data_IF_098095580923
#
_entry.id   IF_098095580923
#
_cell.length_a   1.000
_cell.length_b   1.000
_cell.length_c   1.000
_cell.angle_alpha   90.00
_cell.angle_beta   90.00
_cell.angle_gamma   90.00
#
_symmetry.space_group_name_H-M   'P 1'
#
loop_
_entity.id
_entity.type
_entity.pdbx_description
1 polymer ?
#
# COMPACT_ATOMS: atom_id res chain seq x y z
N UNK A 1 0.46 9.97 2.72
CA UNK A 1 1.26 8.92 2.33
C UNK A 1 0.88 8.47 0.58
N UNK A 2 1.96 8.12 0.08
CA UNK A 2 1.38 7.56 -1.06
C UNK A 2 1.13 5.94 -1.01
N UNK A 3 0.04 5.34 -1.37
CA UNK A 3 -0.83 4.08 -1.24
C UNK A 3 0.49 3.07 -1.50
N UNK A 4 0.15 1.92 -0.81
CA UNK A 4 1.62 0.72 -0.91
C UNK A 4 0.85 -0.46 -0.98
N UNK A 5 0.76 -1.28 -2.44
CA UNK A 5 -0.05 -2.06 -3.30
C UNK A 5 0.71 -3.04 -3.47
N UNK A 6 0.60 -4.00 -2.60
CA UNK A 6 1.62 -5.64 -2.69
C UNK A 6 0.88 -6.55 -3.61
N UNK A 7 1.86 -7.31 -4.57
CA UNK A 7 1.14 -8.30 -5.32
C UNK A 7 1.97 -9.83 -4.88
N UNK A 8 0.80 -10.48 -4.34
CA UNK A 8 1.35 -11.95 -4.20
C UNK A 8 0.72 -12.87 -4.95
N UNK A 9 1.30 -14.21 -4.53
CA UNK A 9 1.22 -15.43 -5.33
C UNK A 9 1.90 -16.20 -5.65
N UNK A 10 1.81 -17.11 -5.93
CA UNK A 10 2.80 -18.24 -6.06
C UNK A 10 3.79 -17.92 -7.17
N UNK A 11 4.64 -18.61 -7.56
CA UNK A 11 5.44 -18.45 -8.93
C UNK A 11 5.10 -18.73 -10.26
N UNK A 12 5.46 -18.15 -10.95
CA UNK A 12 4.45 -17.96 -12.35
C UNK A 12 3.02 -17.17 -12.69
N UNK A 13 2.46 -17.07 -11.57
CA UNK A 13 1.28 -16.08 -11.65
C UNK A 13 1.27 -14.87 -12.58
N UNK A 14 2.51 -14.66 -12.72
CA UNK A 14 1.93 -13.37 -13.95
C UNK A 14 2.81 -11.58 -13.03
N UNK A 15 3.05 -12.16 -11.87
CA UNK A 15 3.43 -10.76 -10.56
C UNK A 15 4.34 -9.85 -11.48
N UNK A 16 5.97 -10.23 -11.84
CA UNK A 16 5.86 -9.47 -12.33
C UNK A 16 6.08 -8.67 -13.80
N UNK A 17 4.88 -9.48 -14.57
CA UNK A 17 4.32 -9.22 -15.26
C UNK A 17 3.43 -7.58 -15.36
N UNK A 18 2.31 -8.32 -14.52
CA UNK A 18 1.84 -6.48 -13.72
C UNK A 18 2.30 -5.93 -12.90
N UNK A 19 3.32 -6.07 -12.37
CA UNK A 19 4.44 -4.99 -11.59
C UNK A 19 4.80 -4.33 -12.85
N UNK A 20 5.43 -4.90 -13.98
CA UNK A 20 6.25 -4.43 -15.06
C UNK A 20 5.30 -3.14 -15.87
N UNK A 21 3.72 -3.62 -15.45
CA UNK A 21 2.87 -2.78 -16.31
C UNK A 21 2.78 -1.72 -15.53
N UNK A 22 2.22 -1.77 -14.53
CA UNK A 22 1.91 -0.78 -13.46
C UNK A 22 2.95 0.24 -13.55
N UNK A 23 4.46 -0.23 -13.59
CA UNK A 23 5.63 0.51 -13.41
C UNK A 23 6.49 0.95 -14.77
N UNK A 24 5.75 0.53 -15.72
CA UNK A 24 6.11 1.01 -16.96
C UNK A 24 4.87 1.88 -17.81
N UNK A 25 4.45 2.72 -17.01
CA UNK A 25 3.39 3.45 -17.15
C UNK A 25 4.70 4.78 -17.58
N UNK A 26 4.36 5.69 -18.72
CA UNK A 26 5.74 6.49 -18.86
C UNK A 26 6.19 7.74 -18.07
N UNK A 27 5.55 7.77 -16.67
CA UNK A 27 5.97 8.60 -15.19
C UNK A 27 6.67 7.66 -14.37
N UNK A 28 6.95 6.64 -14.69
CA UNK A 28 7.35 5.48 -13.48
C UNK A 28 8.98 5.75 -13.34
N UNK A 29 8.97 6.42 -12.15
CA UNK A 29 10.61 6.05 -11.53
C UNK A 29 10.75 5.62 -10.43
N UNK A 30 12.02 4.93 -10.88
CA UNK A 30 12.13 4.08 -9.71
C UNK A 30 12.62 4.61 -8.21
N UNK A 31 12.14 4.91 -6.84
CA UNK A 31 12.36 5.65 -5.88
C UNK A 31 13.37 4.87 -5.07
N UNK A 32 14.46 5.63 -4.98
CA UNK A 32 15.67 5.26 -3.93
C UNK A 32 15.11 5.83 -2.74
N UNK A 33 14.00 5.92 -2.05
CA UNK A 33 13.83 5.76 -0.74
C UNK A 33 14.42 5.79 0.76
N UNK A 34 14.88 6.15 1.32
CA UNK A 34 15.52 6.15 2.54
C UNK A 34 15.02 5.49 3.56
N UNK A 35 15.20 4.09 3.60
CA UNK A 35 14.46 3.42 4.77
C UNK A 35 13.75 2.01 3.57
N UNK A 36 14.00 1.89 2.39
CA UNK A 36 13.62 0.45 2.12
C UNK A 36 14.62 -0.22 1.52
N UNK A 37 14.74 -1.80 1.82
CA UNK A 37 15.58 -2.67 1.94
C UNK A 37 16.17 -3.20 0.44
N UNK A 38 17.06 -3.40 0.34
CA UNK A 38 17.31 -3.76 -1.15
C UNK A 38 16.87 -4.86 -1.72
N UNK A 39 16.18 -5.75 -0.93
CA UNK A 39 15.52 -6.83 -1.12
C UNK A 39 14.08 -7.05 -1.68
N UNK A 40 13.69 -5.98 -2.32
CA UNK A 40 12.00 -5.99 -2.96
C UNK A 40 12.34 -5.16 -3.93
N UNK A 41 11.57 -5.10 -4.97
CA UNK A 41 11.54 -4.76 -6.32
C UNK A 41 10.34 -3.74 -6.32
N UNK A 42 10.63 -2.65 -5.36
CA UNK A 42 9.52 -1.19 -5.34
C UNK A 42 9.14 -0.32 -6.87
N UNK A 43 8.65 -0.25 -7.49
CA UNK A 43 8.30 0.30 -8.49
C UNK A 43 7.27 1.85 -7.79
N UNK A 44 6.82 2.88 -8.89
CA UNK A 44 6.23 3.95 -8.62
C UNK A 44 5.27 3.50 -9.55
N UNK A 45 3.87 3.44 -9.34
CA UNK A 45 2.93 3.34 -10.57
C UNK A 45 2.12 4.69 -9.98
N UNK A 46 1.02 5.22 -11.31
CA UNK A 46 0.21 6.04 -11.05
C UNK A 46 -1.29 6.14 -11.88
N UNK A 47 -2.50 6.23 -11.37
CA UNK A 47 -3.64 5.79 -11.46
C UNK A 47 -4.48 7.19 -11.39
N UNK A 48 -4.86 7.62 -12.67
CA UNK A 48 -5.14 9.44 -12.93
C UNK A 48 -4.07 9.72 -12.21
N UNK A 49 -4.42 11.01 -11.21
CA UNK A 49 -3.52 11.58 -10.63
C UNK A 49 -2.78 10.90 -9.61
N UNK A 50 -2.98 10.05 -9.20
CA UNK A 50 -3.04 9.37 -7.71
C UNK A 50 -1.45 8.65 -7.95
N UNK A 51 0.06 8.85 -7.16
CA UNK A 51 0.68 8.36 -7.14
C UNK A 51 0.73 6.70 -6.06
N UNK A 52 1.00 5.27 -6.41
CA UNK A 52 1.47 4.73 -5.57
C UNK A 52 2.67 3.55 -5.65
N UNK A 53 2.96 3.08 -4.51
CA UNK A 53 4.32 2.45 -4.66
C UNK A 53 3.15 0.39 -4.69
N UNK A 54 4.14 -0.12 -5.65
CA UNK A 54 3.74 -1.49 -5.77
C UNK A 54 5.38 -2.06 -5.64
N UNK A 55 4.73 -3.35 -4.88
CA UNK A 55 6.03 -4.26 -4.27
C UNK A 55 5.77 -5.27 -5.09
N UNK A 56 6.36 -6.46 -5.52
CA UNK A 56 6.40 -7.49 -6.16
C UNK A 56 7.11 -8.37 -4.95
N UNK A 57 6.49 -9.21 -4.65
CA UNK A 57 6.88 -10.13 -3.41
C UNK A 57 7.76 -11.55 -4.07
N UNK A 58 7.83 -11.30 -5.43
CA UNK A 58 8.36 -12.68 -5.99
C UNK A 58 9.54 -12.49 -6.45
N UNK A 59 10.15 -11.24 -6.32
CA UNK A 59 11.70 -10.39 -7.37
C UNK A 59 13.16 -11.41 -6.78
N UNK A 60 12.63 -12.11 -5.64
CA UNK A 60 14.14 -12.73 -5.12
C UNK A 60 13.65 -14.11 -5.29
N UNK A 61 14.39 -14.93 -5.77
CA UNK A 61 14.36 -16.66 -5.77
C UNK A 61 16.01 -16.48 -5.08
N UNK A 62 15.82 -16.55 -3.68
CA UNK A 62 17.56 -17.25 -3.39
C UNK A 62 18.06 -18.39 -4.53
N UNK A 63 19.32 -18.32 -4.50
CA UNK A 63 20.12 -19.19 -5.48
C UNK A 63 20.47 -20.67 -4.92
N UNK A 64 19.99 -20.11 -3.52
CA UNK A 64 20.60 -21.66 -2.27
C UNK A 64 18.88 -22.50 -2.07
N UNK A 65 18.79 -23.36 -2.79
CA UNK A 65 17.42 -24.29 -2.22
C UNK A 65 17.09 -24.92 -0.85
N UNK A 66 18.10 -24.62 0.26
CA UNK A 66 17.59 -25.01 1.71
C UNK A 66 17.72 -23.85 1.89
N UNK A 67 16.24 -23.98 2.82
CA UNK A 67 15.58 -22.89 3.77
C UNK A 67 14.80 -21.61 3.25
N UNK A 68 14.77 -21.37 1.53
CA UNK A 68 14.02 -21.22 1.24
C UNK A 68 12.60 -20.15 0.92
N UNK A 69 12.42 -21.86 1.39
CA UNK A 69 10.30 -21.55 1.83
C UNK A 69 9.95 -20.61 2.81
N UNK A 70 10.74 -20.70 4.21
CA UNK A 70 10.43 -20.14 5.01
C UNK A 70 10.95 -18.39 5.10
N UNK A 71 12.19 -18.52 4.17
CA UNK A 71 12.38 -16.94 4.30
C UNK A 71 11.39 -16.14 3.05
N UNK A 72 11.44 -16.80 2.20
CA UNK A 72 9.91 -15.99 1.07
C UNK A 72 8.66 -15.85 1.95
N UNK A 73 8.23 -16.87 2.29
CA UNK A 73 6.99 -15.94 3.49
C UNK A 73 6.96 -15.82 4.60
N UNK A 74 8.40 -14.97 4.87
CA UNK A 74 8.51 -14.24 5.74
C UNK A 74 8.29 -12.63 5.28
N UNK A 75 8.98 -12.52 3.48
CA UNK A 75 9.25 -11.87 3.29
C UNK A 75 7.66 -11.22 2.58
N UNK A 76 6.92 -12.45 2.14
CA UNK A 76 5.31 -11.67 1.63
C UNK A 76 4.57 -11.02 2.89
N UNK A 77 5.14 -12.05 3.98
CA UNK A 77 4.14 -11.32 5.52
C UNK A 77 4.49 -9.42 5.31
N UNK A 78 5.99 -9.80 5.53
CA UNK A 78 6.23 -8.11 6.04
C UNK A 78 5.91 -7.13 4.46
N UNK A 79 5.54 -7.83 3.42
CA UNK A 79 4.87 -7.04 2.30
C UNK A 79 3.41 -6.85 2.29
N UNK A 80 2.60 -7.68 3.14
CA UNK A 80 1.49 -7.90 3.60
C UNK A 80 1.22 -6.55 4.62
N UNK A 81 2.11 -6.64 5.69
CA UNK A 81 1.69 -5.66 6.93
C UNK A 81 2.22 -4.92 5.98
N UNK A 82 2.73 -4.46 5.03
CA UNK A 82 3.88 -2.54 4.73
C UNK A 82 2.41 -2.14 3.70
N UNK A 83 1.63 -3.22 3.19
CA UNK A 83 0.66 -2.57 2.33
C UNK A 83 -0.51 -1.79 2.45
N UNK A 84 -1.63 -1.13 2.08
CA UNK A 84 -2.59 -0.77 2.45
C UNK A 84 -3.80 -1.44 1.38
N UNK A 85 -3.60 -1.90 0.52
CA UNK A 85 -4.10 -2.89 -0.49
C UNK A 85 -3.28 -4.32 -0.82
N UNK A 86 -3.73 -5.63 -1.26
CA UNK A 86 -2.84 -6.60 -1.70
C UNK A 86 -3.54 -7.01 -2.71
N UNK A 87 -2.68 -7.35 -3.62
CA UNK A 87 -3.31 -8.09 -4.38
C UNK A 87 -2.43 -9.46 -4.64
N UNK A 88 -3.78 -10.44 -4.60
CA UNK A 88 -3.18 -11.84 -4.87
C UNK A 88 -3.41 -12.37 -5.99
N UNK A 89 -2.50 -12.57 -6.92
CA UNK A 89 -2.77 -13.09 -7.99
C UNK A 89 -2.83 -14.88 -8.16
N UNK A 90 -3.96 -15.35 -9.06
CA UNK A 90 -3.68 -16.76 -9.54
C UNK A 90 -3.92 -16.55 -11.28
N UNK A 91 -3.48 -17.93 -11.17
CA UNK A 91 -3.98 -18.01 -12.89
C UNK A 91 -4.76 -19.22 -13.31
N UNK A 92 -5.13 -18.47 -14.27
CA UNK A 92 -6.79 -18.72 -15.01
C UNK A 92 -6.68 -20.38 -16.03
N UNK A 93 -5.31 -20.16 -16.52
CA UNK A 93 -4.87 -21.33 -17.51
C UNK A 93 -4.60 -22.58 -16.34
N UNK A 94 -3.92 -22.33 -15.22
CA UNK A 94 -3.39 -23.56 -14.37
C UNK A 94 -4.59 -23.98 -13.39
N UNK A 95 -5.35 -23.12 -13.13
CA UNK A 95 -6.61 -23.06 -12.18
C UNK A 95 -5.92 -23.00 -10.78
N UNK A 96 -6.35 -23.04 -9.29
CA UNK A 96 -6.12 -23.06 -8.18
C UNK A 96 -4.90 -24.96 -8.05
N UNK A 97 -3.71 -24.45 -7.38
CA UNK A 97 -3.00 -25.02 -6.81
C UNK A 97 -2.84 -25.33 -5.27
N UNK A 98 -2.76 -26.56 -4.23
CA UNK A 98 -2.57 -26.39 -2.68
C UNK A 98 -1.83 -25.21 -2.52
N UNK A 99 -0.82 -24.47 -3.39
CA UNK A 99 0.34 -23.23 -2.91
C UNK A 99 -0.49 -21.92 -2.68
N UNK A 100 -1.74 -21.87 -3.81
CA UNK A 100 -3.10 -20.88 -3.89
C UNK A 100 -3.43 -20.49 -2.57
N UNK A 101 -3.94 -22.09 -1.86
CA UNK A 101 -5.23 -22.21 -0.92
C UNK A 101 -4.12 -21.57 0.41
N UNK A 102 -3.14 -22.86 0.35
CA UNK A 102 -2.69 -22.03 1.68
C UNK A 102 -2.13 -20.29 1.91
N UNK A 103 -1.90 -19.85 0.75
CA UNK A 103 -1.42 -18.22 0.64
C UNK A 103 -2.51 -17.49 1.11
N UNK A 104 -4.29 -17.63 0.56
CA UNK A 104 -5.14 -17.39 0.82
C UNK A 104 -5.40 -17.70 2.35
N UNK A 105 -5.32 -18.69 2.89
CA UNK A 105 -5.64 -18.92 4.33
C UNK A 105 -4.84 -18.32 4.78
N UNK A 106 -3.50 -17.65 4.91
CA UNK A 106 -2.63 -16.07 5.39
C UNK A 106 -3.35 -15.00 5.50
N UNK A 107 -3.80 -14.97 3.85
CA UNK A 107 -4.34 -13.53 3.81
C UNK A 107 -5.52 -13.55 4.23
N UNK A 108 -6.21 -14.51 4.66
CA UNK A 108 -7.63 -14.32 5.51
C UNK A 108 -7.46 -13.70 7.13
N UNK A 109 -6.18 -14.19 7.13
CA UNK A 109 -6.06 -13.99 8.77
C UNK A 109 -4.97 -12.73 8.97
N UNK A 110 -5.11 -12.11 7.91
CA UNK A 110 -3.85 -10.76 7.70
C UNK A 110 -4.74 -9.69 8.23
N UNK A 111 -5.82 -9.64 7.87
CA UNK A 111 -6.95 -8.83 8.24
C UNK A 111 -7.57 -7.19 7.30
N UNK A 112 -5.99 -7.46 6.59
CA UNK A 112 -5.98 -6.84 5.21
C UNK A 112 -7.28 -6.53 3.85
N UNK A 113 -7.53 -5.86 3.27
CA UNK A 113 -8.33 -5.65 2.28
C UNK A 113 -7.35 -6.21 1.14
N UNK A 114 -7.86 -7.25 0.41
CA UNK A 114 -7.17 -8.47 -0.69
C UNK A 114 -8.10 -8.40 -1.38
N UNK A 115 -7.57 -8.02 -2.80
CA UNK A 115 -8.27 -8.43 -3.96
C UNK A 115 -7.88 -9.88 -4.60
N UNK A 116 -8.60 -10.56 -4.96
CA UNK A 116 -8.45 -11.98 -5.92
C UNK A 116 -8.33 -11.39 -7.27
N UNK A 117 -7.35 -11.51 -7.65
CA UNK A 117 -6.75 -11.36 -9.08
C UNK A 117 -6.69 -12.68 -9.93
N UNK A 118 -7.60 -12.72 -10.62
CA UNK A 118 -7.33 -14.07 -11.95
C UNK A 118 -6.60 -13.57 -13.22
N UNK A 119 -5.55 -13.67 -13.35
CA UNK A 119 -4.93 -13.21 -14.03
C UNK A 119 -4.62 -14.18 -15.69
N UNK A 120 -3.85 -13.82 -17.10
CA UNK A 120 -3.80 -14.54 -17.67
C UNK A 120 -5.16 -14.85 -18.30
N UNK A 121 -6.07 -14.30 -18.03
CA UNK A 121 -7.37 -14.58 -18.82
C UNK A 121 -7.26 -14.18 -20.45
N UNK A 122 -7.94 -15.09 -21.28
CA UNK A 122 -8.10 -14.48 -22.58
C UNK A 122 -8.83 -14.06 -22.54
N UNK A 123 -9.18 -12.26 -23.83
CA UNK A 123 -10.19 -11.72 -24.22
C UNK A 123 -11.19 -11.90 -24.10
N UNK A 124 -11.66 -12.95 -24.56
CA UNK A 124 -13.27 -13.77 -24.53
C UNK A 124 -13.96 -14.47 -23.26
N UNK A 125 -12.72 -14.70 -22.53
CA UNK A 125 -13.23 -15.17 -21.36
C UNK A 125 -13.92 -14.72 -20.38
N UNK A 126 -15.40 -15.00 -19.94
CA UNK A 126 -16.55 -14.24 -19.42
C UNK A 126 -16.17 -14.68 -17.93
N UNK A 127 -16.37 -13.77 -17.13
CA UNK A 127 -16.33 -13.60 -15.35
C UNK A 127 -16.90 -14.33 -14.76
N UNK A 128 -17.99 -15.17 -16.20
CA UNK A 128 -19.06 -16.31 -15.07
C UNK A 128 -18.47 -18.12 -15.00
N UNK A 129 -17.27 -18.05 -15.41
CA UNK A 129 -16.51 -19.26 -15.52
C UNK A 129 -15.52 -19.95 -14.32
N UNK A 130 -15.53 -19.10 -13.39
CA UNK A 130 -14.66 -19.24 -12.24
C UNK A 130 -15.36 -19.48 -11.34
N UNK A 131 -16.62 -20.37 -11.35
CA UNK A 131 -16.48 -20.89 -9.39
C UNK A 131 -15.52 -21.53 -8.51
N UNK A 132 -14.68 -21.99 -9.01
CA UNK A 132 -13.48 -22.52 -8.71
C UNK A 132 -12.88 -21.59 -7.75
N UNK A 133 -12.33 -20.33 -8.24
CA UNK A 133 -11.74 -19.46 -7.10
C UNK A 133 -12.64 -18.65 -6.42
N UNK A 134 -13.87 -18.75 -6.34
CA UNK A 134 -14.42 -18.49 -4.81
C UNK A 134 -14.54 -19.22 -3.55
N UNK A 135 -14.08 -20.34 -4.17
CA UNK A 135 -13.31 -21.28 -2.75
C UNK A 135 -12.28 -20.74 -1.75
N UNK A 136 -11.84 -19.31 -2.53
CA UNK A 136 -10.61 -19.04 -1.98
C UNK A 136 -10.97 -18.21 -0.19
N UNK A 137 -12.70 -17.83 -0.74
CA UNK A 137 -13.39 -17.20 0.57
C UNK A 137 -12.39 -15.80 0.11
N UNK A 138 -12.07 -14.79 -0.81
CA UNK A 138 -11.43 -13.77 -0.62
C UNK A 138 -12.05 -12.82 -1.49
N UNK A 139 -13.58 -12.98 -1.58
CA UNK A 139 -14.37 -11.74 -2.18
C UNK A 139 -14.81 -12.31 -3.86
N UNK A 140 -14.95 -11.43 -4.45
CA UNK A 140 -15.45 -11.54 -6.45
C UNK A 140 -13.90 -11.15 -6.41
N UNK A 141 -13.63 -12.75 -7.30
CA UNK A 141 -12.51 -12.45 -7.94
C UNK A 141 -11.96 -11.20 -9.67
N UNK A 142 -11.23 -10.41 -9.54
CA UNK A 142 -11.33 -9.66 -10.96
C UNK A 142 -10.17 -10.55 -11.50
N UNK A 143 -10.49 -10.12 -12.84
CA UNK A 143 -9.73 -10.81 -13.81
C UNK A 143 -8.97 -10.21 -15.13
N UNK A 144 -8.20 -10.46 -15.07
CA UNK A 144 -7.02 -9.54 -15.64
C UNK A 144 -6.45 -10.30 -16.63
N UNK A 145 -5.57 -9.64 -17.97
CA UNK A 145 -4.62 -9.97 -18.60
C UNK A 145 -3.76 -8.90 -18.52
N UNK A 146 -2.70 -9.55 -17.69
CA UNK A 146 -1.14 -8.73 -17.25
C UNK A 146 -0.47 -8.14 -18.17
N UNK A 147 -0.68 -9.15 -19.26
CA UNK A 147 0.20 -9.46 -20.56
C UNK A 147 0.21 -7.67 -21.62
N UNK A 148 -1.60 -7.79 -21.79
CA UNK A 148 -2.22 -7.06 -22.70
C UNK A 148 -2.82 -5.73 -21.66
N UNK A 149 -3.13 -5.73 -20.68
CA UNK A 149 -3.38 -4.65 -19.63
C UNK A 149 -5.25 -4.42 -19.29
N UNK A 150 -5.71 -5.84 -20.28
CA UNK A 150 -7.02 -5.73 -20.09
C UNK A 150 -7.56 -6.01 -18.18
N UNK A 151 -8.31 -5.07 -18.08
CA UNK A 151 -8.88 -5.78 -16.22
C UNK A 151 -8.22 -4.88 -15.71
N UNK A 152 -6.91 -4.13 -15.93
CA UNK A 152 -5.98 -3.76 -15.14
C UNK A 152 -6.46 -2.43 -14.56
N UNK A 153 -6.82 -1.38 -15.37
CA UNK A 153 -7.39 -0.11 -14.86
C UNK A 153 -8.77 -0.56 -13.89
N UNK A 154 -10.09 -1.43 -13.88
CA UNK A 154 -10.89 -1.40 -13.37
C UNK A 154 -10.40 -2.23 -11.95
N UNK A 155 -9.58 -3.29 -11.82
CA UNK A 155 -9.06 -3.64 -10.96
C UNK A 155 -8.06 -2.40 -9.92
N UNK A 156 -7.90 -1.00 -10.33
CA UNK A 156 -7.21 -0.19 -9.81
C UNK A 156 -8.21 0.94 -9.39
N UNK A 157 -9.35 1.34 -10.36
CA UNK A 157 -10.40 1.77 -9.90
C UNK A 157 -10.88 0.86 -8.51
N UNK A 158 -11.03 -0.09 -8.45
CA UNK A 158 -11.68 -0.46 -7.44
C UNK A 158 -11.03 -0.62 -5.75
N UNK A 159 -9.31 -0.59 -6.36
CA UNK A 159 -8.55 -0.45 -5.38
C UNK A 159 -9.01 0.65 -4.65
N UNK A 160 -8.36 1.92 -5.90
CA UNK A 160 -8.73 3.33 -5.53
C UNK A 160 -9.96 4.15 -4.60
N UNK A 161 -11.50 3.24 -5.11
CA UNK A 161 -12.84 3.54 -4.06
C UNK A 161 -12.17 3.11 -3.12
N UNK A 162 -11.78 1.85 -2.30
CA UNK A 162 -11.74 1.06 -1.00
C UNK A 162 -10.51 1.91 -0.64
N UNK A 163 -9.64 2.35 -1.05
CA UNK A 163 -8.73 3.36 -0.71
C UNK A 163 -8.99 5.00 -0.34
N UNK A 164 -9.23 5.37 -1.16
CA UNK A 164 -10.24 6.46 -0.87
C UNK A 164 -10.75 6.92 0.39
N UNK A 165 -9.62 6.82 1.47
CA UNK A 165 -10.54 7.51 2.71
C UNK A 165 -11.23 8.83 2.57
N UNK A 166 -12.43 8.81 3.23
CA UNK A 166 -13.47 9.97 3.72
C UNK A 166 -12.67 11.53 3.33
N UNK A 167 -13.00 12.65 2.66
CA UNK A 167 -12.24 13.95 2.58
C UNK A 167 -12.31 14.61 3.88
N UNK A 168 -12.56 13.96 5.06
CA UNK A 168 -12.14 14.25 6.82
C UNK A 168 -10.57 14.13 6.62
N UNK A 169 -10.25 13.02 5.76
CA UNK A 169 -8.63 12.68 5.98
C UNK A 169 -7.78 13.20 5.17
N UNK A 170 -8.21 13.39 4.04
CA UNK A 170 -7.85 14.53 2.92
C UNK A 170 -7.78 15.86 3.44
N UNK A 171 -8.48 16.32 3.99
CA UNK A 171 -8.17 17.56 5.03
C UNK A 171 -6.90 17.40 5.71
N UNK A 172 -6.70 16.50 6.04
CA UNK A 172 -5.21 16.25 7.07
C UNK A 172 -4.27 15.86 6.36
N UNK A 173 -4.51 15.28 5.28
CA UNK A 173 -3.60 15.25 4.50
C UNK A 173 -2.92 16.59 3.69
N UNK A 174 -3.81 17.67 3.38
CA UNK A 174 -3.73 18.91 2.66
C UNK A 174 -3.37 19.91 3.35
N UNK A 175 -2.42 19.46 4.62
CA UNK A 175 -1.67 20.65 5.74
C UNK A 175 -0.31 20.80 4.67
N UNK A 176 -0.54 21.97 4.05
CA UNK A 176 0.66 22.77 2.98
C UNK A 176 1.90 23.10 4.72
N UNK A 177 2.79 22.71 3.99
CA UNK A 177 4.33 23.38 4.66
C UNK A 177 5.31 22.08 5.44
N UNK A 178 6.17 23.34 5.75
CA UNK A 178 7.38 21.91 6.51
C UNK A 178 7.14 21.94 8.09
N UNK A 179 7.52 20.59 8.07
CA UNK A 179 6.59 19.21 9.35
C UNK A 179 7.91 20.04 10.10
N UNK A 180 7.49 20.15 11.65
CA UNK A 180 8.17 20.46 12.91
C UNK A 180 7.95 19.61 14.02
N UNK A 181 8.91 19.19 14.64
CA UNK A 181 8.54 17.84 15.62
C UNK A 181 10.04 18.38 16.39
N UNK A 182 9.36 18.51 17.92
CA UNK A 182 10.03 18.92 18.94
C UNK A 182 10.51 17.49 19.89
N UNK A 183 12.06 17.54 20.04
CA UNK A 183 12.06 16.15 20.75
C UNK A 183 13.22 16.61 21.79
N UNK A 184 13.01 15.37 22.88
CA UNK A 184 14.12 15.96 23.96
C UNK A 184 13.76 15.16 25.27
N UNK A 185 14.73 14.87 26.17
CA UNK A 185 14.08 14.46 27.45
C UNK A 185 12.98 14.70 28.00
N UNK A 186 12.22 13.83 28.82
CA UNK A 186 11.15 14.58 30.21
C UNK A 186 11.13 15.30 31.03
N UNK A 187 10.22 15.99 30.81
CA UNK A 187 10.23 17.63 31.74
C UNK A 187 11.36 18.84 31.30
N UNK A 188 12.06 18.74 29.87
CA UNK A 188 12.75 19.70 29.42
C UNK A 188 12.71 20.65 28.54
N UNK A 189 10.82 20.59 29.27
CA UNK A 189 9.88 21.91 28.64
C UNK A 189 9.70 21.88 27.06
N UNK A 190 9.29 20.84 26.79
CA UNK A 190 8.86 20.35 25.31
C UNK A 190 7.57 21.48 25.11
N UNK A 191 6.65 20.79 25.78
CA UNK A 191 5.32 21.32 26.02
C UNK A 191 5.05 22.78 26.22
N UNK A 192 5.68 23.24 26.61
CA UNK A 192 6.17 24.80 26.88
C UNK A 192 6.82 25.55 25.42
N UNK A 193 7.77 24.84 25.11
CA UNK A 193 8.22 25.69 24.01
C UNK A 193 7.15 25.64 22.47
N UNK A 194 6.28 24.14 22.71
CA UNK A 194 5.21 23.81 21.64
C UNK A 194 4.05 25.10 21.82
N UNK A 195 3.64 25.06 23.05
CA UNK A 195 2.80 25.80 23.31
C UNK A 195 3.10 27.68 23.21
N UNK A 196 4.33 28.09 23.36
CA UNK A 196 4.76 29.59 23.41
C UNK A 196 4.68 29.14 21.76
N UNK A 197 5.29 28.53 20.73
CA UNK A 197 4.96 28.46 19.54
C UNK A 197 3.62 28.60 18.94
N UNK A 198 2.82 28.20 19.55
CA UNK A 198 1.51 28.31 18.86
C UNK A 198 0.80 29.07 19.25
N UNK A 199 1.19 30.27 20.24
CA UNK A 199 0.20 31.18 21.09
C UNK A 199 1.18 32.28 20.11
N UNK A 200 2.00 32.27 19.56
CA UNK A 200 2.26 33.90 18.61
C UNK A 200 1.21 33.86 16.98
N UNK A 201 0.26 34.28 17.43
CA UNK A 201 -0.72 34.81 16.29
C UNK A 201 -1.24 33.80 15.37
N UNK A 202 -2.78 33.20 15.21
CA UNK A 202 -3.35 32.13 14.77
C UNK A 202 -2.99 31.15 14.08
N UNK A 203 -3.30 30.59 15.35
CA UNK A 203 -3.11 28.78 15.24
C UNK A 203 -5.31 28.31 14.83
N UNK A 204 -5.65 28.19 13.68
CA UNK A 204 -6.77 27.72 13.50
C UNK A 204 -6.87 26.32 14.40
N UNK A 205 -7.36 26.24 15.31
CA UNK A 205 -6.53 24.90 16.25
C UNK A 205 -8.47 24.09 15.86
N UNK A 206 -7.96 23.04 15.07
CA UNK A 206 -9.00 21.59 15.14
C UNK A 206 -8.79 20.81 16.28
N UNK A 207 -9.68 21.24 17.45
CA UNK A 207 -9.91 20.58 18.44
C UNK A 207 -10.79 18.90 18.06
N UNK A 208 -10.26 18.27 17.99
CA UNK A 208 -10.48 16.92 17.79
C UNK A 208 -10.14 16.27 18.73
N UNK A 209 -11.15 15.90 19.86
CA UNK A 209 -10.57 15.09 21.05
C UNK A 209 -10.79 13.90 21.15
N UNK A 210 -9.39 13.08 21.44
CA UNK A 210 -8.97 11.88 21.52
C UNK A 210 -8.42 11.04 20.87
N UNK A 211 -7.06 10.46 20.93
CA UNK A 211 -6.40 9.67 22.02
C UNK A 211 -4.62 9.23 21.90
N UNK A 212 -4.30 8.98 23.13
CA UNK A 212 -3.17 8.85 23.32
C UNK A 212 -2.25 8.15 23.05
N UNK A 213 -2.04 7.94 21.44
CA UNK A 213 -1.35 6.53 20.52
C UNK A 213 -1.16 7.47 19.69
N UNK A 214 -1.55 8.32 19.00
CA UNK A 214 -1.32 8.76 17.73
C UNK A 214 -0.57 10.16 17.60
N UNK A 215 0.94 10.80 16.99
CA UNK A 215 1.48 11.95 16.73
C UNK A 215 0.06 12.80 16.10
N UNK A 216 0.02 13.86 17.70
CA UNK A 216 -1.29 14.68 17.13
C UNK A 216 -0.35 15.92 15.76
N UNK A 217 -0.68 16.17 14.84
CA UNK A 217 -0.53 17.35 14.03
C UNK A 217 -1.33 18.70 14.10
N UNK A 218 -0.55 19.83 14.12
CA UNK A 218 -1.29 21.03 14.68
C UNK A 218 -0.59 21.89 13.49
N UNK A 219 -1.76 22.34 12.38
CA UNK A 219 -1.26 23.53 11.62
C UNK A 219 -1.14 24.34 12.12
N UNK A 220 0.12 25.75 11.74
CA UNK A 220 0.06 27.12 12.22
C UNK A 220 1.18 27.75 11.26
N UNK A 221 0.91 29.04 11.44
CA UNK A 221 1.36 29.90 10.23
C UNK A 221 2.43 30.85 11.10
N UNK A 222 3.22 31.13 10.45
CA UNK A 222 4.62 32.15 11.07
C UNK A 222 4.83 32.70 10.04
N UNK A 223 4.95 34.32 9.89
CA UNK A 223 5.51 34.89 9.49
C UNK A 223 4.83 34.64 7.50
N UNK A 224 3.74 34.63 7.35
CA UNK A 224 3.11 34.76 6.25
C UNK A 224 3.45 33.06 5.90
N UNK A 225 4.01 32.07 6.41
CA UNK A 225 4.50 31.03 6.19
C UNK A 225 3.51 29.27 6.82
N UNK A 226 2.95 28.67 6.44
CA UNK A 226 2.25 27.47 6.71
C UNK A 226 3.12 26.44 7.12
N UNK A 227 3.00 25.84 8.20
CA UNK A 227 4.00 25.09 9.06
C UNK A 227 3.43 23.73 9.16
N UNK A 228 3.19 22.60 9.93
CA UNK A 228 2.86 21.98 10.31
C UNK A 228 3.56 21.30 11.48
N UNK A 229 2.93 21.53 12.93
CA UNK A 229 3.91 20.92 14.14
C UNK A 229 3.18 19.49 14.30
N UNK A 230 4.54 18.55 14.74
CA UNK A 230 3.89 17.55 15.00
C UNK A 230 4.32 17.07 16.46
N UNK A 231 3.23 17.00 17.42
CA UNK A 231 3.09 16.42 18.73
C UNK A 231 3.60 15.24 19.21
N UNK A 232 4.39 14.44 19.19
CA UNK A 232 5.05 13.09 19.33
C UNK A 232 4.90 12.49 20.66
N UNK A 233 4.16 13.25 21.47
CA UNK A 233 3.99 12.86 23.14
C UNK A 233 4.71 11.48 23.71
#
# INVERSE_FOLDING_TARGET
>A
MAAVIALVGRPNVGKSTLFNRLTRSREALVADLPGLTRDRHYGVAQHGTQRFLVIDTGGFEPEEREGLVAAMAAQTRQAIAEADAVCFLVDAKEGLSAQDEEIAAELRRSGKTVYLVVNKMDVRGAVAELPEFHRLGLGMPYTIAASHGHGVETLLDAIFADLAVPEEAAAELSLSGPRIAVLGRPNVGKSTLVNAMLGEQRVIVYDAPGTTRDSIRIPYERAGRPYVMIDTA
#
